data_IF_229806600637
#
_entry.id   IF_229806600637
#
_cell.length_a   1.000
_cell.length_b   1.000
_cell.length_c   1.000
_cell.angle_alpha   90.00
_cell.angle_beta   90.00
_cell.angle_gamma   90.00
#
_symmetry.space_group_name_H-M   'P 1'
#
loop_
_entity.id
_entity.type
_entity.pdbx_description
1 polymer ?
#
# COMPACT_ATOMS: atom_id res chain seq x y z
N UNK A 1 -6.05 -14.95 18.79
CA UNK A 1 -7.05 -16.28 17.79
C UNK A 1 -5.88 -17.11 16.81
N UNK A 2 -6.54 -18.60 17.16
CA UNK A 2 -5.90 -19.05 15.70
C UNK A 2 -5.97 -18.89 14.34
N UNK A 3 -5.42 -18.42 13.28
CA UNK A 3 -5.77 -18.14 12.07
C UNK A 3 -4.38 -18.90 11.06
N UNK A 4 -4.65 -18.68 9.65
CA UNK A 4 -3.76 -18.58 8.92
C UNK A 4 -3.69 -17.22 8.19
N UNK A 5 -2.17 -16.59 8.51
CA UNK A 5 -1.83 -15.52 8.13
C UNK A 5 -1.57 -15.07 6.61
N UNK A 6 -1.37 -14.12 6.23
CA UNK A 6 -0.72 -14.05 4.90
C UNK A 6 -1.88 -13.19 3.74
N UNK A 7 -1.70 -12.04 3.19
CA UNK A 7 -2.69 -11.27 2.12
C UNK A 7 -2.08 -11.10 1.00
N UNK A 8 -0.70 -11.65 0.67
CA UNK A 8 -0.13 -10.65 -0.82
C UNK A 8 0.74 -12.18 -1.10
N UNK A 9 -0.05 -12.46 -2.39
CA UNK A 9 0.34 -13.83 -2.70
C UNK A 9 -0.50 -14.09 -4.56
N UNK A 10 0.24 -14.89 -5.52
CA UNK A 10 -0.31 -15.29 -6.33
C UNK A 10 0.04 -16.89 -6.69
N UNK A 11 -1.27 -17.25 -7.08
CA UNK A 11 -0.85 -19.32 -7.69
C UNK A 11 -1.50 -19.25 -9.00
N UNK A 12 -1.94 -20.80 -8.81
CA UNK A 12 -2.46 -21.24 -10.09
C UNK A 12 -4.03 -21.56 -9.43
N UNK A 13 -5.39 -21.52 -10.36
CA UNK A 13 -6.26 -21.93 -9.89
C UNK A 13 -6.24 -23.82 -9.72
N UNK A 14 -6.71 -24.08 -9.11
CA UNK A 14 -6.55 -25.87 -9.01
C UNK A 14 -8.34 -26.44 -9.63
N UNK A 15 -9.16 -25.24 -8.89
CA UNK A 15 -10.72 -25.63 -8.66
C UNK A 15 -11.81 -24.69 -8.62
N UNK A 16 -12.56 -24.53 -9.16
CA UNK A 16 -13.89 -23.22 -8.87
C UNK A 16 -14.89 -24.20 -8.73
N UNK A 17 -15.47 -22.96 -8.13
CA UNK A 17 -16.95 -23.77 -7.57
C UNK A 17 -18.05 -23.29 -8.38
N UNK A 18 -19.18 -24.08 -8.79
CA UNK A 18 -19.78 -24.20 -9.34
C UNK A 18 -20.37 -22.67 -10.25
N UNK A 19 -20.84 -22.00 -9.65
CA UNK A 19 -21.05 -20.04 -9.96
C UNK A 19 -20.26 -19.39 -10.05
N UNK A 20 -18.75 -20.10 -10.43
CA UNK A 20 -17.98 -18.78 -10.30
C UNK A 20 -17.89 -18.99 -11.58
N UNK A 21 -17.56 -17.75 -12.06
CA UNK A 21 -17.53 -16.82 -13.65
C UNK A 21 -16.10 -16.46 -13.93
N UNK A 22 -15.27 -15.55 -12.82
CA UNK A 22 -14.51 -14.41 -13.20
C UNK A 22 -12.96 -15.66 -13.33
N UNK A 23 -13.29 -16.83 -13.14
CA UNK A 23 -11.61 -17.90 -13.50
C UNK A 23 -12.36 -18.92 -13.42
N UNK A 24 -10.98 -19.78 -14.24
CA UNK A 24 -11.18 -21.41 -14.31
C UNK A 24 -9.87 -21.93 -14.11
N UNK A 25 -9.99 -23.68 -13.12
CA UNK A 25 -8.33 -24.32 -13.08
C UNK A 25 -8.17 -24.10 -14.59
N UNK A 26 -6.41 -23.59 -14.11
CA UNK A 26 -5.33 -23.48 -14.53
C UNK A 26 -4.98 -22.04 -14.94
N UNK A 27 -5.66 -21.16 -14.51
CA UNK A 27 -5.71 -19.67 -14.68
C UNK A 27 -4.34 -19.14 -13.67
N UNK A 28 -3.74 -18.06 -13.89
CA UNK A 28 -2.74 -17.60 -12.91
C UNK A 28 -3.39 -16.78 -12.16
N UNK A 29 -3.30 -16.49 -11.39
CA UNK A 29 -3.71 -15.29 -10.56
C UNK A 29 -3.36 -14.61 -9.36
N UNK A 30 -3.76 -13.51 -8.89
CA UNK A 30 -3.07 -12.33 -7.85
C UNK A 30 -4.48 -12.72 -6.90
N UNK A 31 -4.08 -12.56 -5.33
CA UNK A 31 -5.58 -12.79 -4.47
C UNK A 31 -5.14 -10.60 -4.45
N UNK A 32 -6.44 -10.02 -4.11
CA UNK A 32 -6.84 -8.65 -3.52
C UNK A 32 -7.73 -9.18 -2.56
N UNK A 33 -7.07 -8.72 -0.97
CA UNK A 33 -7.77 -8.85 0.21
C UNK A 33 -9.12 -7.80 0.53
N UNK A 34 -9.00 -6.92 -0.24
CA UNK A 34 -9.78 -5.73 -0.85
C UNK A 34 -10.68 -6.52 -2.31
N UNK A 35 -11.60 -6.93 -1.48
CA UNK A 35 -12.50 -7.61 -2.72
C UNK A 35 -13.64 -6.35 -3.66
N UNK A 36 -13.74 -6.67 -4.87
CA UNK A 36 -14.50 -5.65 -5.34
C UNK A 36 -16.07 -6.75 -5.35
N UNK A 37 -16.76 -6.23 -4.86
CA UNK A 37 -18.09 -6.61 -4.34
C UNK A 37 -18.91 -6.53 -5.01
N UNK A 38 -18.79 -5.27 -6.03
CA UNK A 38 -20.32 -4.94 -7.40
C UNK A 38 -21.14 -4.22 -6.23
N UNK A 39 -21.25 -4.43 -5.19
CA UNK A 39 -22.60 -3.95 -4.39
C UNK A 39 -22.62 -3.18 -2.89
N UNK A 40 -21.74 -2.68 -2.56
CA UNK A 40 -21.66 -1.76 -1.55
C UNK A 40 -21.45 -0.30 -2.25
N UNK A 41 -21.75 0.62 -1.47
CA UNK A 41 -22.28 2.02 -1.47
C UNK A 41 -20.47 2.26 -2.29
N UNK A 42 -19.22 1.85 -1.18
CA UNK A 42 -17.91 2.34 -1.94
C UNK A 42 -17.58 1.06 -3.81
N UNK A 43 -18.14 0.18 -3.57
CA UNK A 43 -18.27 -0.23 -4.96
C UNK A 43 -18.89 -0.13 -6.11
N UNK A 44 -19.86 0.98 -6.06
CA UNK A 44 -20.71 0.75 -6.75
C UNK A 44 -20.55 2.57 -7.30
N UNK A 45 -19.76 3.19 -6.39
CA UNK A 45 -19.34 4.94 -6.74
C UNK A 45 -17.71 4.68 -7.08
N UNK A 46 -17.67 3.77 -7.61
CA UNK A 46 -16.09 3.57 -8.02
C UNK A 46 -14.38 3.56 -6.79
N UNK A 47 -15.33 3.53 -5.41
CA UNK A 47 -13.60 3.34 -4.95
C UNK A 47 -14.12 2.57 -3.68
N UNK A 48 -13.75 1.27 -4.85
CA UNK A 48 -13.89 -0.45 -4.20
C UNK A 48 -12.35 -0.60 -3.17
N UNK A 49 -11.26 0.02 -3.35
CA UNK A 49 -10.29 0.29 -2.60
C UNK A 49 -10.74 0.29 -1.08
N UNK A 50 -11.93 0.41 -0.74
CA UNK A 50 -12.90 0.79 1.02
C UNK A 50 -13.76 0.00 1.06
N UNK A 51 -14.09 -1.44 0.02
CA UNK A 51 -15.49 -2.45 0.46
C UNK A 51 -15.36 -2.63 1.14
N UNK A 52 -16.83 -2.47 1.79
CA UNK A 52 -17.34 -2.77 3.31
C UNK A 52 -17.46 -4.31 3.51
N UNK A 53 -17.09 -4.90 2.25
CA UNK A 53 -17.09 -6.98 2.48
C UNK A 53 -15.91 -6.94 2.78
N UNK A 54 -14.54 -5.91 2.52
CA UNK A 54 -13.54 -6.21 2.92
C UNK A 54 -12.96 -6.37 4.23
N UNK A 55 -14.03 -5.17 5.18
CA UNK A 55 -14.05 -4.24 6.26
C UNK A 55 -14.63 -6.16 7.21
N UNK A 56 -15.36 -6.36 7.04
CA UNK A 56 -16.53 -7.78 7.43
C UNK A 56 -15.74 -8.51 7.49
N UNK A 57 -15.29 -9.14 6.80
CA UNK A 57 -14.41 -10.18 6.31
C UNK A 57 -13.23 -10.13 7.30
N UNK A 58 -12.18 -8.90 7.42
CA UNK A 58 -10.95 -8.76 8.41
C UNK A 58 -12.02 -9.02 9.71
N UNK A 59 -13.12 -8.41 10.04
CA UNK A 59 -13.42 -8.05 11.26
C UNK A 59 -13.64 -9.63 11.83
N UNK A 60 -14.48 -10.87 11.01
CA UNK A 60 -15.04 -11.66 11.37
C UNK A 60 -14.07 -12.92 11.59
N UNK A 61 -12.84 -12.59 10.90
CA UNK A 61 -11.89 -13.70 10.81
C UNK A 61 -12.39 -14.75 9.48
N UNK A 62 -13.50 -14.59 8.65
CA UNK A 62 -14.17 -15.40 7.65
C UNK A 62 -13.93 -14.82 6.10
N UNK A 63 -14.19 -15.89 5.30
CA UNK A 63 -13.86 -15.36 3.60
C UNK A 63 -15.26 -14.35 3.65
N UNK A 64 -15.33 -13.59 2.65
CA UNK A 64 -16.28 -12.18 2.25
C UNK A 64 -17.43 -12.63 2.33
N UNK A 65 -18.04 -14.25 1.93
CA UNK A 65 -19.14 -15.15 1.85
C UNK A 65 -19.76 -15.08 3.93
N UNK A 66 -18.35 -15.05 4.29
CA UNK A 66 -18.91 -15.38 5.72
C UNK A 66 -18.32 -16.74 6.43
N UNK A 67 -18.57 -17.75 5.18
CA UNK A 67 -17.54 -19.21 5.50
C UNK A 67 -15.81 -19.28 5.93
N UNK A 68 -15.88 -20.36 6.57
CA UNK A 68 -14.23 -20.64 7.08
C UNK A 68 -14.00 -21.98 6.27
N UNK A 69 -12.98 -22.42 5.65
CA UNK A 69 -12.62 -23.18 4.93
C UNK A 69 -11.15 -23.84 5.49
N UNK A 70 -10.47 -23.28 6.55
CA UNK A 70 -9.43 -24.00 7.01
C UNK A 70 -9.85 -24.76 8.19
N UNK A 71 -9.10 -25.60 8.81
CA UNK A 71 -9.26 -26.30 9.77
C UNK A 71 -8.36 -27.26 10.23
N UNK A 72 -7.79 -27.20 12.13
CA UNK A 72 -6.88 -27.52 12.15
C UNK A 72 -7.06 -28.69 13.49
N UNK A 73 -7.11 -30.15 13.33
CA UNK A 73 -7.14 -31.22 14.08
C UNK A 73 -9.02 -31.38 14.25
N UNK A 74 -9.74 -30.92 13.37
CA UNK A 74 -10.91 -30.95 13.46
C UNK A 74 -11.58 -29.33 13.62
N UNK A 75 -11.08 -28.43 14.13
CA UNK A 75 -10.79 -27.12 14.91
C UNK A 75 -11.25 -26.39 13.57
N UNK A 76 -12.07 -25.33 13.24
CA UNK A 76 -12.11 -24.07 12.18
C UNK A 76 -11.20 -23.16 12.92
N UNK A 77 -10.34 -22.44 11.51
CA UNK A 77 -9.24 -21.38 11.70
C UNK A 77 -9.81 -20.12 11.50
N UNK A 78 -9.22 -19.05 11.48
CA UNK A 78 -9.88 -17.82 11.00
C UNK A 78 -9.56 -17.55 9.81
N UNK A 79 -9.63 -16.82 8.78
CA UNK A 79 -9.27 -16.01 7.85
C UNK A 79 -8.22 -14.69 7.89
N UNK A 80 -7.52 -14.40 7.22
CA UNK A 80 -6.94 -12.72 7.96
C UNK A 80 -7.44 -11.90 6.42
N UNK A 81 -8.03 -10.92 6.74
CA UNK A 81 -8.29 -10.24 5.53
C UNK A 81 -9.55 -11.21 4.69
N UNK A 82 -10.22 -11.82 4.89
CA UNK A 82 -10.77 -12.58 3.79
C UNK A 82 -10.50 -13.91 2.75
N UNK A 83 -8.87 -13.52 3.36
CA UNK A 83 -8.04 -14.60 2.36
C UNK A 83 -7.04 -15.05 3.42
N UNK A 84 -5.95 -16.12 3.18
CA UNK A 84 -4.89 -16.55 4.06
C UNK A 84 -3.87 -17.20 3.34
N UNK A 85 -3.09 -16.80 2.72
CA UNK A 85 -2.50 -16.93 1.82
C UNK A 85 -0.49 -17.83 2.34
N UNK A 86 -0.69 -17.81 3.91
CA UNK A 86 0.43 -19.06 4.90
C UNK A 86 0.06 -20.34 4.25
N UNK A 87 -0.48 -20.89 3.04
CA UNK A 87 -0.59 -22.06 2.76
C UNK A 87 -0.77 -22.43 1.61
N UNK A 88 0.04 -24.18 1.70
CA UNK A 88 0.23 -24.30 -0.27
C UNK A 88 -1.07 -24.43 -0.70
N UNK A 89 -2.30 -24.67 -0.25
CA UNK A 89 -3.78 -24.26 -0.96
C UNK A 89 -3.89 -23.47 0.02
N UNK A 90 -5.31 -22.41 -0.61
CA UNK A 90 -6.81 -21.67 -0.28
C UNK A 90 -7.81 -21.74 -1.02
N UNK A 91 -8.40 -21.06 -0.18
CA UNK A 91 -10.30 -21.01 -0.78
C UNK A 91 -10.09 -19.75 -0.85
N UNK A 92 -10.17 -18.87 -1.85
CA UNK A 92 -11.10 -17.59 -1.81
C UNK A 92 -12.59 -17.61 -2.60
N UNK A 93 -13.00 -16.04 -2.55
CA UNK A 93 -13.95 -16.12 -3.59
C UNK A 93 -13.60 -15.03 -4.77
N UNK A 94 -14.46 -15.11 -5.45
CA UNK A 94 -13.97 -14.88 -7.13
C UNK A 94 -14.11 -13.12 -6.96
N UNK A 95 -14.45 -13.03 -5.91
CA UNK A 95 -14.33 -10.75 -5.70
C UNK A 95 -12.91 -10.69 -5.44
N UNK A 96 -12.45 -11.64 -4.90
CA UNK A 96 -10.65 -11.62 -4.20
C UNK A 96 -9.49 -12.06 -5.35
N UNK A 97 -9.88 -12.84 -6.38
CA UNK A 97 -9.12 -13.20 -7.04
C UNK A 97 -8.35 -12.58 -8.28
N UNK A 98 -8.00 -12.35 -8.71
CA UNK A 98 -7.37 -11.09 -10.26
C UNK A 98 -6.59 -12.18 -11.05
N UNK A 99 -7.68 -12.67 -12.23
CA UNK A 99 -6.69 -13.75 -13.55
C UNK A 99 -5.62 -12.84 -14.14
N UNK A 100 -4.60 -13.21 -13.96
CA UNK A 100 -3.11 -12.38 -14.42
C UNK A 100 -2.92 -13.14 -15.73
N UNK A 101 -1.48 -13.04 -16.52
CA UNK A 101 -1.20 -12.99 -17.59
C UNK A 101 -0.09 -14.62 -17.07
N UNK A 102 -0.30 -15.46 -18.23
CA UNK A 102 0.57 -16.93 -17.42
C UNK A 102 2.35 -16.83 -17.79
N UNK A 103 2.33 -15.52 -18.20
CA UNK A 103 3.95 -16.30 -18.56
C UNK A 103 4.22 -14.42 -16.89
N UNK A 104 3.83 -13.86 -16.27
CA UNK A 104 4.05 -13.05 -14.85
C UNK A 104 4.31 -13.97 -14.03
N UNK A 105 5.96 -13.39 -13.72
CA UNK A 105 6.69 -14.51 -12.80
C UNK A 105 5.55 -14.11 -11.63
N UNK A 106 5.47 -15.51 -10.81
CA UNK A 106 4.51 -15.83 -9.69
C UNK A 106 4.92 -14.90 -8.40
N UNK A 107 6.18 -14.53 -8.18
CA UNK A 107 6.98 -13.47 -7.53
C UNK A 107 6.90 -12.72 -7.26
N UNK A 108 6.67 -11.98 -8.46
CA UNK A 108 6.35 -10.50 -8.72
C UNK A 108 5.10 -9.84 -8.69
N UNK A 109 4.10 -10.94 -9.17
CA UNK A 109 2.59 -11.22 -9.12
C UNK A 109 2.17 -10.98 -8.12
N UNK A 110 2.77 -11.88 -6.36
CA UNK A 110 2.27 -11.56 -5.68
C UNK A 110 2.27 -10.12 -4.97
N UNK A 111 3.46 -9.52 -5.66
CA UNK A 111 3.48 -7.95 -4.85
C UNK A 111 2.57 -7.02 -5.27
N UNK A 112 1.79 -7.73 -6.44
CA UNK A 112 0.56 -6.46 -6.87
C UNK A 112 -1.00 -6.71 -6.11
N UNK A 113 -0.72 -8.14 -5.41
CA UNK A 113 -1.76 -7.58 -4.58
C UNK A 113 -1.96 -7.15 -3.03
N UNK A 114 -0.53 -5.95 -2.81
CA UNK A 114 -0.59 -5.55 -1.59
C UNK A 114 0.33 -3.73 -2.06
N UNK A 115 1.78 -4.56 -2.11
CA UNK A 115 2.87 -3.77 -2.23
C UNK A 115 2.79 -2.41 -3.22
N UNK A 116 3.10 -3.36 -4.67
CA UNK A 116 2.98 -2.52 -5.81
C UNK A 116 1.48 -1.73 -5.70
N UNK A 117 0.28 -2.18 -5.82
CA UNK A 117 -0.81 -1.25 -5.90
C UNK A 117 -1.17 -0.25 -4.67
N UNK A 118 -0.35 -0.24 -3.59
CA UNK A 118 -0.50 0.60 -2.46
C UNK A 118 0.83 1.51 -3.03
N UNK A 119 2.07 1.26 -3.29
CA UNK A 119 2.88 2.23 -3.44
C UNK A 119 2.61 3.03 -4.64
N UNK A 120 2.68 2.61 -6.06
CA UNK A 120 2.85 3.51 -6.87
C UNK A 120 0.93 4.06 -6.62
N UNK A 121 0.04 2.90 -6.34
CA UNK A 121 -1.28 3.96 -6.71
C UNK A 121 -1.36 5.08 -5.69
N UNK A 122 -0.33 5.41 -4.74
CA UNK A 122 -0.10 6.41 -3.84
C UNK A 122 0.16 7.72 -4.57
N UNK A 123 0.92 7.01 -5.21
CA UNK A 123 1.57 8.30 -6.17
C UNK A 123 0.76 8.75 -7.36
N UNK A 124 0.13 7.49 -8.17
CA UNK A 124 -0.82 7.73 -9.52
C UNK A 124 -1.86 8.23 -8.96
N UNK A 125 -2.62 7.39 -8.42
CA UNK A 125 -3.91 7.67 -7.80
C UNK A 125 -4.61 8.54 -6.77
N UNK A 126 -3.67 8.53 -5.78
CA UNK A 126 -4.11 9.60 -4.58
C UNK A 126 -3.11 10.58 -4.82
N UNK A 127 -2.08 10.78 -4.81
CA UNK A 127 -1.02 11.92 -4.74
C UNK A 127 -1.90 12.89 -6.15
N UNK A 128 -1.75 11.80 -7.44
CA UNK A 128 -1.95 12.23 -9.01
C UNK A 128 -1.12 13.50 -9.04
N UNK A 129 0.42 12.98 -9.10
CA UNK A 129 1.66 13.84 -8.93
C UNK A 129 1.57 14.42 -10.21
N UNK A 130 2.40 15.34 -10.38
CA UNK A 130 2.37 16.17 -12.02
C UNK A 130 4.04 15.71 -12.07
N UNK A 131 3.94 15.71 -13.68
CA UNK A 131 5.32 15.19 -14.20
C UNK A 131 6.15 16.78 -13.69
N UNK A 132 7.65 16.10 -13.63
CA UNK A 132 8.51 16.93 -12.96
C UNK A 132 8.35 17.48 -11.92
N UNK A 133 7.52 16.92 -10.57
CA UNK A 133 7.17 17.39 -9.77
C UNK A 133 8.59 16.48 -8.53
N UNK A 134 8.98 17.16 -7.81
CA UNK A 134 9.99 17.15 -6.54
C UNK A 134 8.70 16.04 -5.73
N UNK A 135 9.08 14.67 -5.10
CA UNK A 135 8.60 13.72 -4.17
C UNK A 135 9.89 13.61 -2.91
N UNK A 136 9.38 13.04 -1.98
CA UNK A 136 10.03 12.71 -0.70
C UNK A 136 9.23 11.01 -0.68
N UNK A 137 9.69 10.27 -0.52
CA UNK A 137 9.22 9.32 0.29
C UNK A 137 10.03 8.24 1.78
N UNK A 138 9.32 8.32 2.36
CA UNK A 138 9.70 8.27 4.03
C UNK A 138 9.06 6.76 4.20
N UNK A 139 10.07 6.14 4.34
CA UNK A 139 10.24 4.32 4.70
C UNK A 139 10.51 4.24 3.14
N UNK A 140 11.67 2.78 3.20
CA UNK A 140 12.14 2.39 1.69
C UNK A 140 11.38 0.65 2.29
N UNK A 141 10.72 0.42 2.81
CA UNK A 141 10.10 -0.90 2.44
C UNK A 141 9.58 -1.69 1.56
N UNK A 142 9.17 -2.67 1.42
CA UNK A 142 8.23 -2.78 -0.11
C UNK A 142 7.38 -1.63 -1.03
N UNK A 143 6.48 -1.53 -0.29
CA UNK A 143 5.59 -0.32 -0.83
C UNK A 143 6.31 1.30 -0.77
N UNK A 144 7.43 1.26 -0.59
CA UNK A 144 8.28 2.91 -0.50
C UNK A 144 8.83 2.50 -1.39
N UNK A 145 9.68 1.15 -1.76
CA UNK A 145 10.27 1.26 -3.20
C UNK A 145 9.21 1.12 -4.25
N UNK A 146 8.51 0.57 -4.08
CA UNK A 146 7.14 0.49 -4.86
C UNK A 146 6.78 2.08 -5.39
N UNK A 147 6.60 2.88 -4.39
CA UNK A 147 6.17 4.64 -4.77
C UNK A 147 7.47 5.43 -5.12
N UNK A 148 8.97 5.05 -5.00
CA UNK A 148 9.58 5.40 -5.54
C UNK A 148 9.84 4.80 -7.08
N UNK A 149 9.31 3.58 -7.23
CA UNK A 149 9.81 3.32 -8.92
C UNK A 149 8.06 3.92 -9.73
N UNK A 150 7.10 4.63 -8.64
CA UNK A 150 5.74 4.71 -9.29
C UNK A 150 5.93 6.15 -9.60
N UNK A 151 6.82 7.16 -8.82
CA UNK A 151 7.39 8.24 -8.95
C UNK A 151 8.13 8.36 -10.35
N UNK A 152 9.01 7.64 -10.98
CA UNK A 152 9.55 7.21 -11.79
C UNK A 152 8.60 7.36 -13.06
N UNK A 153 7.90 6.58 -12.87
CA UNK A 153 6.79 6.06 -13.69
C UNK A 153 5.83 7.18 -14.42
N UNK A 154 4.97 7.83 -13.06
CA UNK A 154 4.86 9.24 -13.04
C UNK A 154 5.17 9.92 -13.76
N UNK A 155 6.92 10.18 -13.76
CA UNK A 155 7.56 11.28 -14.39
C UNK A 155 8.44 12.36 -13.41
N UNK A 156 8.35 12.24 -11.95
CA UNK A 156 9.04 12.46 -11.28
C UNK A 156 10.17 13.48 -11.21
N UNK A 157 10.79 14.81 -11.56
CA UNK A 157 11.41 15.37 -11.84
C UNK A 157 12.81 15.04 -10.68
N UNK A 158 12.55 14.87 -9.58
CA UNK A 158 13.31 14.42 -8.00
C UNK A 158 12.75 13.34 -7.64
N UNK A 159 13.43 12.86 -6.70
CA UNK A 159 12.64 11.68 -6.03
C UNK A 159 13.95 11.77 -4.36
N UNK A 160 13.15 12.31 -3.29
CA UNK A 160 14.26 11.92 -1.98
C UNK A 160 13.96 11.16 -1.36
N UNK A 161 14.70 10.20 -1.17
CA UNK A 161 14.23 8.29 -0.80
C UNK A 161 15.09 8.81 1.27
N UNK A 162 14.08 8.36 1.82
CA UNK A 162 14.40 8.70 3.22
C UNK A 162 13.83 7.53 4.03
N UNK A 163 14.90 7.11 4.42
CA UNK A 163 15.45 5.94 5.27
C UNK A 163 15.78 5.66 6.73
N UNK A 164 16.10 4.99 7.63
CA UNK A 164 16.87 5.03 8.94
C UNK A 164 18.17 3.99 8.14
N UNK A 165 17.91 2.86 7.21
CA UNK A 165 18.90 2.08 6.77
C UNK A 165 19.42 2.54 5.38
N UNK A 166 21.04 2.83 5.67
CA UNK A 166 21.90 3.20 4.71
C UNK A 166 22.05 2.05 3.54
N UNK A 167 21.69 0.83 3.82
CA UNK A 167 21.48 -0.08 2.55
C UNK A 167 19.97 -0.21 2.06
N UNK A 168 19.14 0.28 2.46
CA UNK A 168 17.77 0.65 1.30
C UNK A 168 18.06 2.09 0.90
N UNK A 169 19.13 3.05 1.39
CA UNK A 169 19.09 4.08 1.07
C UNK A 169 19.87 3.81 -0.96
N UNK A 170 20.81 2.84 -0.33
CA UNK A 170 22.14 2.43 -1.57
C UNK A 170 20.82 1.85 -2.57
N UNK A 171 19.73 1.50 -2.25
CA UNK A 171 18.90 0.29 -3.22
C UNK A 171 18.30 1.18 -3.82
N UNK A 172 17.99 2.39 -2.85
CA UNK A 172 16.92 3.75 -3.65
C UNK A 172 17.70 4.47 -4.72
N UNK A 173 18.90 4.42 -4.68
CA UNK A 173 19.96 4.95 -5.67
C UNK A 173 19.75 4.01 -6.80
N UNK A 174 19.96 2.99 -7.14
CA UNK A 174 20.46 1.91 -7.85
C UNK A 174 18.80 2.02 -8.78
N UNK A 175 17.44 2.21 -8.27
CA UNK A 175 16.09 1.91 -8.52
C UNK A 175 15.78 3.44 -9.22
N UNK A 176 16.39 4.50 -8.72
CA UNK A 176 16.34 6.07 -9.55
C UNK A 176 15.95 7.34 -8.54
N UNK A 177 16.66 7.09 -7.11
CA UNK A 177 16.48 8.06 -6.23
C UNK A 177 17.19 8.94 -6.59
N UNK A 178 17.14 10.02 -6.73
CA UNK A 178 17.89 11.14 -7.06
C UNK A 178 18.77 11.77 -5.57
N UNK A 179 17.91 11.54 -4.67
CA UNK A 179 18.71 12.29 -3.67
C UNK A 179 18.16 10.98 -2.40
N UNK A 180 18.98 11.13 -1.30
CA UNK A 180 18.59 10.30 0.04
C UNK A 180 19.63 10.93 1.40
N UNK A 181 18.58 10.82 2.09
CA UNK A 181 18.66 11.11 3.37
C UNK A 181 18.16 10.37 4.68
N UNK A 182 19.41 9.85 5.47
CA UNK A 182 19.13 8.98 6.67
C UNK A 182 18.16 9.27 7.47
N UNK A 183 17.15 8.91 7.93
CA UNK A 183 16.46 9.68 9.19
C UNK A 183 16.71 9.84 10.58
N UNK A 184 18.17 9.05 10.71
CA UNK A 184 18.43 9.37 11.99
C UNK A 184 19.24 10.47 12.57
N UNK A 185 19.80 11.14 11.13
CA UNK A 185 20.15 12.16 11.20
C UNK A 185 19.46 13.20 12.28
N UNK A 186 19.80 13.58 12.81
CA UNK A 186 19.25 15.18 13.42
C UNK A 186 18.76 16.27 12.76
N UNK A 187 20.00 16.42 11.48
CA UNK A 187 19.50 17.55 10.29
C UNK A 187 18.90 17.51 9.47
N UNK A 188 18.12 15.81 9.71
CA UNK A 188 17.26 15.12 8.06
C UNK A 188 16.35 16.26 7.14
N UNK A 189 15.45 16.97 8.20
CA UNK A 189 14.29 17.61 7.62
C UNK A 189 15.00 18.70 7.27
N UNK A 190 15.76 19.50 7.95
CA UNK A 190 16.69 20.68 7.51
C UNK A 190 17.30 20.15 6.10
N UNK A 191 18.43 19.72 6.37
CA UNK A 191 18.91 18.69 5.24
C UNK A 191 17.87 18.76 3.65
N UNK A 192 16.61 17.91 3.90
CA UNK A 192 15.97 17.93 2.56
C UNK A 192 15.10 19.53 2.42
N UNK A 193 14.79 19.77 3.10
CA UNK A 193 14.46 21.43 3.04
C UNK A 193 15.26 21.92 1.87
N UNK A 194 16.18 22.18 2.54
CA UNK A 194 17.66 23.34 2.13
C UNK A 194 17.85 22.86 0.50
N UNK A 195 17.78 21.00 0.41
CA UNK A 195 18.78 20.77 -0.60
C UNK A 195 17.33 20.68 -1.80
N UNK A 196 16.18 20.68 -1.24
CA UNK A 196 14.85 20.94 -2.51
C UNK A 196 14.89 22.79 -2.28
N UNK A 197 15.26 23.57 -1.56
CA UNK A 197 15.16 24.95 -1.56
C UNK A 197 13.52 25.21 -0.84
N UNK A 198 12.56 24.43 0.12
CA UNK A 198 11.50 24.94 0.65
C UNK A 198 10.87 23.55 0.86
N UNK A 199 11.53 22.50 0.64
CA UNK A 199 10.46 21.46 0.58
C UNK A 199 10.06 20.59 -0.54
N UNK A 200 9.48 19.07 -0.56
CA UNK A 200 9.16 18.35 -1.66
C UNK A 200 7.51 18.74 -1.37
N UNK A 201 7.08 18.90 -2.93
CA UNK A 201 5.61 19.04 -3.62
C UNK A 201 4.85 17.93 -2.80
N UNK A 202 5.16 16.70 -2.57
CA UNK A 202 4.33 15.61 -2.49
C UNK A 202 5.40 14.76 -1.46
N UNK A 203 5.07 14.51 -0.07
CA UNK A 203 5.64 14.01 0.78
C UNK A 203 4.67 12.31 0.85
N UNK A 204 5.55 11.32 0.75
CA UNK A 204 4.72 9.95 0.71
C UNK A 204 5.41 9.36 1.97
N UNK A 205 4.39 9.10 3.63
CA UNK A 205 4.77 8.16 4.51
C UNK A 205 4.55 6.65 4.55
N UNK A 206 5.27 6.02 4.15
CA UNK A 206 4.47 4.39 3.97
C UNK A 206 5.64 3.29 5.17
N UNK A 207 6.42 3.82 5.98
CA UNK A 207 7.02 3.27 7.28
C UNK A 207 5.96 2.66 8.27
N UNK A 208 4.68 3.58 8.71
CA UNK A 208 4.17 3.41 9.26
C UNK A 208 4.06 3.47 11.27
N UNK A 209 4.91 4.44 10.95
CA UNK A 209 5.29 4.94 12.62
C UNK A 209 4.94 6.63 12.70
N UNK A 210 4.89 7.06 12.97
CA UNK A 210 4.51 9.07 14.35
C UNK A 210 5.75 9.09 13.28
N UNK A 211 7.04 9.29 13.81
CA UNK A 211 8.59 9.87 13.65
C UNK A 211 8.52 10.07 11.83
N UNK A 212 8.16 8.66 11.08
CA UNK A 212 7.89 9.14 9.49
C UNK A 212 7.24 10.16 9.01
N UNK A 213 5.75 9.82 9.74
CA UNK A 213 4.68 10.90 9.37
C UNK A 213 5.39 11.87 10.17
N UNK A 214 5.88 12.39 10.95
CA UNK A 214 6.55 13.88 11.20
C UNK A 214 7.10 14.50 10.13
N UNK A 215 8.84 13.64 10.08
CA UNK A 215 9.30 13.53 8.90
C UNK A 215 8.34 13.70 7.42
N UNK A 216 7.82 13.12 6.73
CA UNK A 216 6.97 13.69 6.03
C UNK A 216 5.92 14.71 6.12
N UNK A 217 5.52 15.48 6.83
CA UNK A 217 4.58 16.18 7.05
C UNK A 217 5.93 17.44 7.29
N UNK A 218 7.17 17.52 7.62
CA UNK A 218 7.74 18.31 8.15
C UNK A 218 8.47 18.75 6.77
N UNK A 219 8.49 17.83 5.59
CA UNK A 219 9.69 18.03 4.66
C UNK A 219 8.82 18.78 3.45
N UNK A 220 7.36 18.82 3.91
CA UNK A 220 6.23 18.84 2.65
C UNK A 220 6.22 20.30 2.55
N UNK A 221 6.31 20.87 1.45
CA UNK A 221 6.58 22.40 1.46
C UNK A 221 5.12 23.07 1.22
N UNK A 222 5.06 24.68 1.44
CA UNK A 222 3.41 25.23 1.19
C UNK A 222 2.90 24.90 0.16
N UNK A 223 1.74 25.12 0.26
CA UNK A 223 1.16 23.98 -1.14
C UNK A 223 1.25 22.98 -1.38
N UNK A 224 1.79 21.89 -0.44
CA UNK A 224 2.55 20.78 -1.18
C UNK A 224 1.46 19.62 -0.22
N UNK A 225 1.48 18.45 -0.63
CA UNK A 225 0.61 17.58 -0.18
C UNK A 225 1.02 15.88 0.69
N UNK A 226 0.98 16.06 1.91
CA UNK A 226 1.38 14.56 2.82
C UNK A 226 0.42 13.83 2.64
N UNK A 227 0.96 12.37 1.49
CA UNK A 227 -0.31 11.39 1.72
C UNK A 227 0.62 10.25 2.70
N UNK A 228 -0.21 9.06 3.19
CA UNK A 228 0.29 8.38 4.26
C UNK A 228 -0.26 6.92 3.57
N UNK A 229 0.50 6.32 3.79
CA UNK A 229 -0.38 4.47 3.64
C UNK A 229 0.43 4.03 4.80
N UNK A 230 1.16 4.31 5.30
CA UNK A 230 1.63 3.22 6.75
C UNK A 230 0.63 3.13 7.73
N UNK A 231 0.75 2.21 8.02
CA UNK A 231 -0.74 1.93 9.45
C UNK A 231 0.48 1.75 10.34
N UNK A 232 0.41 2.41 11.62
CA UNK A 232 0.14 2.50 12.93
C UNK A 232 -0.22 1.58 13.80
N UNK A 233 0.09 1.20 15.14
CA UNK A 233 -0.91 1.12 16.01
C UNK A 233 -2.36 2.13 16.28
N UNK A 234 -2.96 1.42 16.44
CA UNK A 234 -4.14 2.32 16.39
C UNK A 234 -4.75 3.44 17.71
N UNK A 235 -3.72 3.12 18.74
CA UNK A 235 -3.40 4.48 19.88
C UNK A 235 -2.70 5.63 19.57
N UNK A 236 -1.54 5.04 18.46
CA UNK A 236 -1.04 6.25 17.84
C UNK A 236 -1.32 7.53 17.53
N UNK A 237 -1.18 8.34 17.98
CA UNK A 237 -1.87 9.49 17.46
C UNK A 237 -0.84 10.67 16.64
N UNK A 238 -0.80 11.20 15.71
CA UNK A 238 0.03 12.43 15.16
C UNK A 238 -0.64 14.30 14.98
N UNK A 239 -0.07 14.63 15.55
CA UNK A 239 -0.13 15.93 16.02
C UNK A 239 0.41 16.92 14.96
N UNK A 240 -0.28 17.89 14.73
CA UNK A 240 0.64 19.48 13.97
C UNK A 240 -0.50 20.54 14.41
N UNK A 241 0.73 21.36 14.13
CA UNK A 241 -0.50 22.79 14.44
C UNK A 241 -1.15 23.17 13.31
N UNK A 242 -2.79 23.03 13.78
CA UNK A 242 -3.33 23.51 12.89
C UNK A 242 -3.17 24.95 12.11
N UNK A 243 -3.44 26.02 12.29
CA UNK A 243 -2.90 26.98 11.97
C UNK A 243 -1.80 26.82 11.02
N UNK A 244 -0.66 26.30 10.90
CA UNK A 244 -0.04 26.27 10.18
C UNK A 244 -0.46 25.34 8.97
N UNK A 245 -1.53 24.07 8.86
CA UNK A 245 -2.20 23.16 7.44
C UNK A 245 -2.82 24.80 6.68
N UNK A 246 -3.61 25.37 7.63
CA UNK A 246 -4.47 26.82 7.23
C UNK A 246 -3.11 27.49 6.11
N UNK A 247 -2.49 28.03 6.93
CA UNK A 247 -1.63 29.28 5.89
C UNK A 247 -0.72 29.01 5.37
N UNK A 248 -0.49 27.72 5.29
CA UNK A 248 0.67 26.99 4.51
C UNK A 248 -0.24 25.99 3.16
N UNK A 249 -1.67 26.09 3.24
CA UNK A 249 -2.35 25.58 2.52
C UNK A 249 -2.01 24.42 1.74
N UNK A 250 -1.47 23.21 3.27
CA UNK A 250 -1.30 21.96 2.65
C UNK A 250 -2.16 20.94 3.23
N UNK A 251 -2.23 20.03 2.40
CA UNK A 251 -3.05 18.71 2.47
C UNK A 251 -2.12 17.58 3.11
N UNK A 252 -3.18 17.12 3.87
CA UNK A 252 -2.42 15.69 4.39
C UNK A 252 -3.51 14.68 4.00
N UNK A 253 -3.46 13.46 3.61
CA UNK A 253 -4.36 12.81 3.19
C UNK A 253 -4.22 11.04 3.21
N UNK A 254 -4.68 10.06 3.22
CA UNK A 254 -4.57 9.00 3.57
C UNK A 254 -4.80 8.13 2.37
N UNK A 255 -4.07 7.19 2.16
CA UNK A 255 -3.72 6.74 0.78
C UNK A 255 -4.44 4.77 1.31
N UNK A 256 -5.06 4.25 1.16
CA UNK A 256 -5.38 2.42 1.47
C UNK A 256 -5.78 2.29 0.18
N UNK A 257 -5.10 1.13 -0.01
CA UNK A 257 -4.69 0.19 -1.52
C UNK A 257 -4.58 1.27 -2.74
N UNK A 258 -3.77 2.51 -2.82
CA UNK A 258 -3.56 2.89 -3.61
C UNK A 258 -4.50 3.96 -3.84
N UNK A 259 -5.68 4.41 -3.32
CA UNK A 259 -6.83 4.87 -3.94
C UNK A 259 -6.89 6.02 -4.44
#
# INVERSE_FOLDING_TARGET
>A
VPMVPGHEAAGVEEEVGKNVTQCKAGDHVVMSFVPICGECEYCTTGRSNICITAFRARATGALINGERRLSLGGRPLHHTNGVSCYAEYMVACEDSVIVIDKDVPMVDAALFGCAVVTGVGAIINTAKIRPGATIGVVGLGGVGLCALLGGIVAGAGRIIAIDVADDKLGLARQLGATDTFNATDPDCVDKVVDATKGGVEYAFEVAGVVAAMQTAYAITRRGGMTVTSGLSQQEHTFKIPHAQLVVDERTIKGSYMGS
#
